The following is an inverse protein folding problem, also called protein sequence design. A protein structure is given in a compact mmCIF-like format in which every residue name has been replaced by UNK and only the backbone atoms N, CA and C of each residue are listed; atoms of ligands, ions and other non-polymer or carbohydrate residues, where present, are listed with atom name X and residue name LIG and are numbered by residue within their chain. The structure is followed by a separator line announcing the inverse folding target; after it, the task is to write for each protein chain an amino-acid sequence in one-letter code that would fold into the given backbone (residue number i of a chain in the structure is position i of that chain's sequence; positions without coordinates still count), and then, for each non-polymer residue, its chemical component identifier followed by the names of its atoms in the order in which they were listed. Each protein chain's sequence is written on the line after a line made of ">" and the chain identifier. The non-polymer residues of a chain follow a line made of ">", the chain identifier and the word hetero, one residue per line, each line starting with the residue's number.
data_IF_007363004081
#
_entry.id   IF_007363004081
#
_cell.length_a   1.000
_cell.length_b   1.000
_cell.length_c   1.000
_cell.angle_alpha   90.00
_cell.angle_beta   90.00
_cell.angle_gamma   90.00
#
_symmetry.space_group_name_H-M   'P 1'
#
loop_
_entity.id
_entity.type
_entity.pdbx_description
1 polymer ?
#
# COMPACT_ATOMS: atom_id res chain seq x y z
N UNK A 1 -1.23 -90.20 18.76
CA UNK A 1 -2.50 -89.41 18.19
C UNK A 1 -3.22 -90.02 17.11
N UNK A 2 -4.14 -91.08 17.08
CA UNK A 2 -4.63 -91.88 16.37
C UNK A 2 -5.96 -91.32 15.65
N UNK A 3 -5.75 -91.05 14.50
CA UNK A 3 -6.82 -90.32 13.58
C UNK A 3 -7.71 -91.34 13.47
N UNK A 4 -8.85 -90.57 13.35
CA UNK A 4 -10.23 -90.61 13.36
C UNK A 4 -10.48 -92.22 12.59
N UNK A 5 -10.07 -93.37 13.63
CA UNK A 5 -10.62 -95.23 12.40
C UNK A 5 -12.35 -94.81 13.17
N UNK A 6 -12.90 -95.38 11.91
CA UNK A 6 -14.26 -95.26 11.51
C UNK A 6 -14.52 -96.57 12.03
N UNK A 7 -15.59 -96.87 13.30
CA UNK A 7 -16.12 -98.49 13.31
C UNK A 7 -17.06 -98.80 12.20
N UNK A 8 -17.55 -97.45 11.10
CA UNK A 8 -18.26 -97.88 9.79
C UNK A 8 -17.48 -98.70 8.54
N UNK A 9 -18.11 -99.66 8.45
CA UNK A 9 -17.58 -101.06 7.11
C UNK A 9 -17.31 -100.29 5.53
N UNK A 10 -17.99 -98.61 5.28
CA UNK A 10 -18.45 -97.77 4.51
C UNK A 10 -16.72 -97.10 4.73
N UNK A 11 -16.47 -96.55 5.36
CA UNK A 11 -15.43 -95.66 5.63
C UNK A 11 -13.93 -95.70 4.84
N UNK A 12 -13.47 -94.98 4.76
CA UNK A 12 -11.94 -95.82 3.67
C UNK A 12 -10.72 -96.12 4.85
N UNK A 13 -11.34 -94.98 6.44
CA UNK A 13 -10.48 -95.68 7.59
C UNK A 13 -10.84 -96.45 8.42
N UNK A 14 -11.73 -97.50 7.97
CA UNK A 14 -12.30 -98.75 8.93
C UNK A 14 -10.78 -99.71 9.34
N UNK A 15 -11.43 -99.73 10.96
CA UNK A 15 -10.26 -100.49 11.34
C UNK A 15 -10.90 -101.91 11.99
N UNK A 16 -10.66 -102.59 11.78
CA UNK A 16 -11.68 -103.87 11.93
C UNK A 16 -11.16 -104.48 13.51
N UNK A 17 -10.35 -104.06 14.32
CA UNK A 17 -10.38 -103.99 15.76
C UNK A 17 -10.57 -103.59 16.89
N UNK A 18 -11.42 -102.06 15.98
CA UNK A 18 -12.10 -101.21 16.87
C UNK A 18 -13.38 -101.86 16.76
N UNK A 19 -14.15 -101.75 14.86
CA UNK A 19 -15.63 -102.36 15.40
C UNK A 19 -15.62 -103.62 16.15
N UNK A 20 -14.80 -104.67 16.32
CA UNK A 20 -14.65 -105.61 17.55
C UNK A 20 -14.91 -105.26 18.80
N UNK A 21 -14.39 -104.47 19.09
CA UNK A 21 -14.19 -103.71 20.51
C UNK A 21 -15.67 -102.70 20.97
N UNK A 22 -16.29 -102.06 19.79
CA UNK A 22 -17.21 -101.06 20.07
C UNK A 22 -18.92 -102.60 19.78
N UNK A 23 -19.03 -103.43 19.28
CA UNK A 23 -19.81 -103.52 19.07
C UNK A 23 -19.94 -105.40 19.78
N UNK A 24 -18.87 -105.79 20.03
CA UNK A 24 -18.72 -107.32 20.66
C UNK A 24 -18.09 -107.04 22.01
N UNK A 25 -17.93 -106.37 22.80
CA UNK A 25 -17.08 -106.26 23.76
C UNK A 25 -17.44 -107.15 25.08
N UNK A 26 -18.50 -107.39 25.14
CA UNK A 26 -18.51 -108.02 26.15
C UNK A 26 -19.19 -109.83 25.86
N UNK A 27 -18.84 -109.53 24.50
CA UNK A 27 -18.25 -111.54 23.80
C UNK A 27 -17.31 -112.52 24.45
N UNK A 28 -18.07 -113.86 25.07
CA UNK A 28 -16.84 -114.56 26.19
C UNK A 28 -15.54 -115.44 24.74
N UNK A 29 -14.23 -115.78 25.30
CA UNK A 29 -13.90 -116.31 23.84
C UNK A 29 -14.19 -117.42 22.78
N UNK A 30 -14.92 -118.31 23.74
CA UNK A 30 -15.81 -119.33 23.10
C UNK A 30 -16.71 -118.92 22.04
N UNK A 31 -17.49 -118.06 22.46
CA UNK A 31 -18.50 -117.09 21.44
C UNK A 31 -17.70 -116.53 20.02
N UNK A 32 -16.56 -115.79 20.39
CA UNK A 32 -15.97 -115.51 19.28
C UNK A 32 -15.18 -116.62 18.69
N UNK A 33 -15.06 -117.56 19.09
CA UNK A 33 -14.37 -118.75 18.29
C UNK A 33 -15.39 -119.31 17.69
N UNK A 34 -16.93 -119.63 17.96
CA UNK A 34 -18.06 -119.99 17.18
C UNK A 34 -18.48 -119.46 16.16
N UNK A 35 -18.43 -117.82 16.46
CA UNK A 35 -18.59 -117.10 15.46
C UNK A 35 -17.16 -116.97 14.62
N UNK A 36 -16.34 -117.40 14.32
CA UNK A 36 -14.77 -117.25 13.71
C UNK A 36 -15.65 -119.27 12.43
N UNK A 37 -15.58 -120.21 13.29
CA UNK A 37 -16.10 -121.22 12.56
C UNK A 37 -17.33 -121.11 11.80
N UNK A 38 -18.36 -120.37 12.35
CA UNK A 38 -19.26 -120.09 11.45
C UNK A 38 -19.16 -118.68 10.27
N UNK A 39 -18.14 -117.69 10.47
CA UNK A 39 -18.20 -116.80 9.18
C UNK A 39 -16.86 -117.76 8.37
N UNK A 40 -16.36 -118.65 8.73
CA UNK A 40 -15.41 -119.71 8.30
C UNK A 40 -16.03 -120.35 6.96
N UNK A 41 -17.18 -121.13 7.61
CA UNK A 41 -17.90 -121.44 6.66
C UNK A 41 -19.10 -121.24 6.40
N UNK A 42 -19.52 -120.43 6.52
CA UNK A 42 -20.21 -118.85 5.30
C UNK A 42 -19.29 -118.26 4.89
N UNK A 43 -17.99 -118.00 4.93
CA UNK A 43 -17.16 -117.61 3.93
C UNK A 43 -16.73 -118.74 3.10
N UNK A 44 -16.94 -119.97 3.11
CA UNK A 44 -16.54 -121.40 2.06
C UNK A 44 -17.69 -121.43 1.11
N UNK A 45 -18.97 -121.12 1.89
CA UNK A 45 -20.41 -121.25 1.39
C UNK A 45 -20.36 -119.92 0.21
N UNK A 46 -19.84 -118.80 0.68
CA UNK A 46 -19.98 -117.66 -0.24
C UNK A 46 -18.84 -117.63 -1.35
N UNK A 47 -18.02 -118.49 -0.98
CA UNK A 47 -16.94 -118.61 -2.22
C UNK A 47 -17.80 -119.18 -3.54
N UNK A 48 -18.58 -120.11 -2.94
CA UNK A 48 -19.46 -120.77 -4.24
C UNK A 48 -20.47 -119.68 -4.59
N UNK A 49 -21.22 -118.79 -3.75
CA UNK A 49 -22.34 -117.97 -4.03
C UNK A 49 -21.77 -116.72 -4.45
N UNK A 50 -20.49 -116.24 -4.06
CA UNK A 50 -19.83 -115.25 -4.52
C UNK A 50 -19.45 -115.54 -5.78
N UNK A 51 -18.47 -116.96 -6.41
CA UNK A 51 -18.38 -117.15 -7.84
C UNK A 51 -19.15 -117.27 -8.68
N UNK A 52 -20.26 -117.37 -8.37
CA UNK A 52 -21.64 -117.66 -9.31
C UNK A 52 -22.72 -116.15 -9.33
N UNK A 53 -22.65 -115.11 -8.33
CA UNK A 53 -22.57 -113.68 -8.65
C UNK A 53 -21.61 -112.57 -9.22
N UNK A 54 -20.40 -113.15 -9.49
CA UNK A 54 -19.74 -112.72 -9.87
C UNK A 54 -19.52 -113.28 -11.19
N UNK A 55 -19.79 -114.63 -11.38
CA UNK A 55 -19.87 -115.30 -12.69
C UNK A 55 -21.36 -114.87 -13.34
N UNK A 56 -22.59 -114.68 -12.61
CA UNK A 56 -23.69 -114.10 -13.52
C UNK A 56 -23.90 -112.82 -13.71
N UNK A 57 -23.02 -112.06 -13.15
CA UNK A 57 -22.95 -110.74 -13.00
C UNK A 57 -21.44 -110.11 -13.30
N UNK A 58 -21.07 -110.89 -14.25
CA UNK A 58 -19.14 -110.03 -14.74
C UNK A 58 -19.03 -109.01 -15.52
N UNK A 59 -20.31 -109.09 -16.55
CA UNK A 59 -20.42 -107.88 -17.29
C UNK A 59 -20.56 -106.82 -17.09
N UNK A 60 -21.29 -106.26 -16.08
CA UNK A 60 -21.47 -105.41 -14.90
C UNK A 60 -20.36 -105.25 -14.03
N UNK A 61 -19.61 -106.19 -13.17
CA UNK A 61 -18.63 -106.05 -12.50
C UNK A 61 -17.57 -105.15 -13.84
N UNK A 62 -17.00 -105.81 -14.73
CA UNK A 62 -16.24 -105.09 -15.72
C UNK A 62 -16.84 -104.18 -16.29
N UNK A 63 -17.72 -103.80 -16.36
CA UNK A 63 -18.44 -102.73 -16.64
C UNK A 63 -17.98 -101.51 -15.86
N UNK A 64 -18.43 -101.97 -14.72
CA UNK A 64 -17.84 -100.79 -13.22
C UNK A 64 -16.91 -100.57 -13.24
N UNK A 65 -15.49 -101.63 -13.50
CA UNK A 65 -14.14 -101.67 -13.06
C UNK A 65 -13.79 -101.15 -14.48
N UNK A 66 -14.38 -100.92 -15.50
CA UNK A 66 -13.85 -100.24 -16.75
C UNK A 66 -14.36 -98.57 -16.70
N UNK A 67 -15.57 -98.36 -16.08
CA UNK A 67 -15.84 -97.00 -15.88
C UNK A 67 -15.02 -96.47 -14.70
N UNK A 68 -14.35 -97.48 -13.79
CA UNK A 68 -13.61 -96.93 -12.62
C UNK A 68 -12.22 -96.76 -13.30
N UNK A 69 -11.36 -97.26 -14.44
CA UNK A 69 -10.97 -97.16 -15.26
C UNK A 69 -10.73 -95.81 -15.90
N UNK A 70 -11.68 -95.15 -16.68
CA UNK A 70 -11.75 -94.18 -17.64
C UNK A 70 -12.37 -92.59 -16.55
N UNK A 71 -12.93 -93.15 -15.77
CA UNK A 71 -12.54 -92.40 -14.10
C UNK A 71 -11.23 -91.73 -14.04
N UNK A 72 -10.55 -93.16 -13.92
CA UNK A 72 -8.74 -92.91 -13.57
C UNK A 72 -8.31 -92.11 -14.46
N UNK A 73 -8.87 -92.87 -15.65
CA UNK A 73 -8.18 -91.90 -17.19
C UNK A 73 -8.35 -90.25 -16.93
N UNK A 74 -10.07 -90.45 -17.10
CA UNK A 74 -10.15 -88.94 -17.48
C UNK A 74 -9.49 -87.98 -16.42
N UNK A 75 -9.60 -88.14 -14.76
CA UNK A 75 -8.57 -87.54 -13.62
C UNK A 75 -7.15 -87.78 -13.87
N UNK A 76 -6.42 -88.20 -14.67
CA UNK A 76 -5.07 -88.38 -15.10
C UNK A 76 -4.72 -87.11 -16.32
N UNK A 77 -5.89 -87.51 -16.50
CA UNK A 77 -5.44 -86.56 -18.26
C UNK A 77 -6.09 -84.88 -18.26
N UNK A 78 -7.14 -84.98 -16.97
CA UNK A 78 -6.94 -83.67 -16.61
C UNK A 78 -6.28 -82.82 -15.51
N UNK A 79 -5.19 -83.38 -15.07
CA UNK A 79 -3.80 -82.99 -14.74
C UNK A 79 -2.86 -82.39 -15.45
N UNK A 80 -2.80 -83.12 -16.97
CA UNK A 80 -2.05 -83.47 -17.86
C UNK A 80 -2.50 -82.50 -18.73
N UNK A 81 -4.19 -81.60 -18.98
CA UNK A 81 -4.13 -80.97 -20.17
C UNK A 81 -4.47 -79.58 -19.22
N UNK A 82 -3.97 -78.42 -19.04
CA UNK A 82 -4.09 -77.21 -19.26
C UNK A 82 -6.05 -76.69 -19.20
N UNK A 83 -6.71 -76.93 -18.88
CA UNK A 83 -8.30 -76.84 -18.85
C UNK A 83 -8.36 -75.27 -18.59
N UNK A 84 -7.76 -74.74 -17.55
CA UNK A 84 -7.91 -73.34 -17.44
C UNK A 84 -6.74 -72.69 -18.43
N UNK A 85 -6.14 -72.98 -19.10
CA UNK A 85 -5.29 -72.01 -20.13
C UNK A 85 -5.71 -71.37 -21.10
N UNK A 86 -6.91 -71.89 -21.70
CA UNK A 86 -7.64 -71.65 -22.95
C UNK A 86 -8.96 -70.52 -22.02
N UNK A 87 -8.94 -70.57 -20.60
CA UNK A 87 -9.96 -69.76 -20.26
C UNK A 87 -8.83 -68.54 -19.91
N UNK A 88 -7.98 -68.76 -19.34
CA UNK A 88 -6.69 -67.49 -18.43
C UNK A 88 -6.42 -67.21 -20.24
N UNK A 89 -6.28 -67.37 -21.19
CA UNK A 89 -5.82 -66.94 -22.69
C UNK A 89 -7.00 -65.74 -22.95
N UNK A 90 -8.15 -66.93 -22.95
CA UNK A 90 -9.42 -66.04 -23.08
C UNK A 90 -9.59 -64.73 -22.36
N UNK A 91 -9.44 -64.33 -20.90
CA UNK A 91 -9.55 -63.52 -20.21
C UNK A 91 -8.53 -62.46 -19.83
N UNK A 92 -7.15 -62.79 -20.54
CA UNK A 92 -5.97 -61.97 -21.07
C UNK A 92 -6.59 -61.08 -22.66
N UNK A 93 -6.99 -62.14 -23.22
CA UNK A 93 -7.38 -61.62 -24.76
C UNK A 93 -8.88 -60.50 -24.32
N UNK A 94 -9.66 -61.09 -23.17
CA UNK A 94 -10.51 -59.47 -23.22
C UNK A 94 -9.83 -59.10 -22.31
N UNK A 95 -8.72 -59.11 -21.86
CA UNK A 95 -8.80 -57.31 -20.98
C UNK A 95 -8.13 -56.71 -21.86
N UNK A 96 -6.77 -57.44 -22.92
CA UNK A 96 -6.70 -56.86 -24.02
C UNK A 96 -7.28 -55.73 -24.95
N UNK A 97 -8.17 -56.58 -25.33
CA UNK A 97 -9.34 -55.77 -25.65
C UNK A 97 -10.31 -54.87 -25.09
N UNK A 98 -10.35 -55.08 -23.57
CA UNK A 98 -10.81 -54.05 -22.88
C UNK A 98 -10.11 -52.85 -22.99
N UNK A 99 -8.91 -52.65 -22.59
CA UNK A 99 -7.73 -51.78 -22.48
C UNK A 99 -7.35 -51.41 -24.11
N UNK A 100 -7.69 -52.00 -25.30
CA UNK A 100 -7.73 -51.49 -26.22
C UNK A 100 -8.81 -50.91 -26.84
N UNK A 101 -9.84 -50.74 -26.10
CA UNK A 101 -11.29 -50.22 -26.00
C UNK A 101 -11.05 -49.08 -25.28
N UNK A 102 -10.99 -49.35 -24.47
CA UNK A 102 -11.39 -48.52 -23.21
C UNK A 102 -10.44 -47.30 -22.71
N UNK A 103 -8.61 -47.78 -23.04
CA UNK A 103 -7.53 -46.57 -22.97
C UNK A 103 -8.09 -45.07 -23.57
N UNK A 104 -8.40 -45.67 -24.97
CA UNK A 104 -8.97 -44.16 -25.38
C UNK A 104 -10.14 -43.63 -25.42
N UNK A 105 -11.28 -43.82 -24.50
CA UNK A 105 -12.53 -43.38 -24.15
C UNK A 105 -12.10 -43.18 -22.69
N UNK A 106 -10.90 -43.66 -21.68
CA UNK A 106 -10.18 -42.94 -20.23
C UNK A 106 -9.84 -41.77 -20.67
N UNK A 107 -9.01 -41.60 -21.84
CA UNK A 107 -8.23 -40.89 -22.83
C UNK A 107 -8.98 -39.45 -23.06
N UNK A 108 -10.25 -39.68 -23.14
CA UNK A 108 -11.23 -39.14 -23.71
C UNK A 108 -12.12 -38.43 -22.94
N UNK A 109 -12.55 -39.10 -21.90
CA UNK A 109 -13.23 -38.74 -20.15
C UNK A 109 -12.19 -37.43 -19.86
N UNK A 110 -10.73 -38.09 -19.43
CA UNK A 110 -9.59 -36.94 -19.29
C UNK A 110 -8.95 -36.11 -19.83
N UNK A 111 -9.59 -35.86 -20.63
CA UNK A 111 -9.33 -34.74 -21.70
C UNK A 111 -10.27 -33.89 -21.47
N UNK A 112 -11.71 -34.05 -21.28
CA UNK A 112 -13.23 -33.86 -20.90
C UNK A 112 -12.67 -33.25 -19.69
N UNK A 113 -12.43 -34.14 -18.85
CA UNK A 113 -12.25 -33.52 -17.36
C UNK A 113 -11.52 -32.29 -17.40
N UNK A 114 -10.33 -32.37 -17.95
CA UNK A 114 -9.57 -31.21 -17.72
C UNK A 114 -9.93 -30.20 -18.42
N UNK A 115 -11.02 -30.03 -19.67
CA UNK A 115 -11.21 -28.86 -20.40
C UNK A 115 -12.49 -28.54 -19.19
N UNK A 116 -13.06 -29.30 -18.73
CA UNK A 116 -14.13 -29.20 -17.42
C UNK A 116 -13.69 -27.94 -16.25
N UNK A 117 -12.59 -28.56 -15.98
CA UNK A 117 -11.70 -28.14 -14.91
C UNK A 117 -11.22 -26.73 -15.20
N UNK A 118 -10.93 -26.76 -16.54
CA UNK A 118 -9.97 -25.35 -17.06
C UNK A 118 -11.44 -24.29 -16.86
N UNK A 119 -12.40 -24.79 -17.76
CA UNK A 119 -13.61 -23.59 -17.77
C UNK A 119 -14.02 -23.25 -16.41
N UNK A 120 -13.84 -24.09 -15.73
CA UNK A 120 -14.93 -24.15 -14.10
C UNK A 120 -13.40 -22.58 -13.50
N UNK A 121 -12.56 -22.84 -13.50
CA UNK A 121 -11.04 -22.17 -13.24
C UNK A 121 -11.45 -20.88 -13.89
N UNK A 122 -11.95 -21.03 -15.06
CA UNK A 122 -11.74 -19.80 -16.18
C UNK A 122 -13.14 -18.62 -15.61
N UNK A 123 -14.51 -19.45 -15.10
CA UNK A 123 -15.49 -19.21 -14.78
C UNK A 123 -15.60 -17.89 -13.54
N UNK A 124 -14.60 -19.04 -12.67
CA UNK A 124 -14.60 -19.24 -10.83
C UNK A 124 -13.06 -17.50 -10.99
N UNK A 125 -12.44 -17.20 -11.40
CA UNK A 125 -11.36 -16.64 -11.90
C UNK A 125 -11.89 -15.74 -13.12
N UNK A 126 -13.11 -15.10 -13.52
CA UNK A 126 -12.84 -14.41 -14.53
C UNK A 126 -12.66 -12.93 -14.39
N UNK A 127 -13.10 -12.73 -13.21
CA UNK A 127 -12.66 -11.37 -12.42
C UNK A 127 -11.08 -10.92 -12.48
N UNK A 128 -10.42 -12.44 -12.19
CA UNK A 128 -8.93 -11.87 -12.06
C UNK A 128 -8.48 -12.06 -13.90
N UNK A 129 -8.79 -12.35 -14.66
CA UNK A 129 -8.30 -12.82 -15.76
C UNK A 129 -9.01 -11.10 -16.61
N UNK A 130 -9.78 -10.06 -16.56
CA UNK A 130 -10.59 -9.32 -16.80
C UNK A 130 -10.10 -8.34 -15.83
N UNK A 131 -9.28 -8.36 -14.42
CA UNK A 131 -9.07 -7.58 -13.98
C UNK A 131 -7.81 -6.47 -14.16
N UNK A 132 -7.01 -6.73 -15.49
CA UNK A 132 -6.16 -5.82 -15.74
C UNK A 132 -6.75 -4.53 -16.99
N UNK A 133 -7.38 -5.40 -17.73
CA UNK A 133 -8.33 -4.55 -18.45
C UNK A 133 -8.68 -3.45 -17.65
N UNK A 134 -9.86 -3.60 -16.81
CA UNK A 134 -10.81 -3.04 -16.19
C UNK A 134 -10.12 -1.89 -15.65
N UNK A 135 -9.06 -2.58 -14.86
CA UNK A 135 -8.18 -1.38 -14.37
C UNK A 135 -7.41 -0.21 -15.04
N UNK A 136 -7.01 -0.51 -16.44
CA UNK A 136 -6.32 -0.03 -17.40
C UNK A 136 -7.68 1.16 -17.74
N UNK A 137 -8.81 0.45 -18.16
CA UNK A 137 -9.95 1.02 -18.32
C UNK A 137 -10.68 2.15 -17.27
N UNK A 138 -10.37 1.87 -16.14
CA UNK A 138 -10.43 2.70 -14.77
C UNK A 138 -10.11 3.72 -14.50
N UNK A 139 -8.67 3.41 -14.64
CA UNK A 139 -7.14 4.76 -14.64
C UNK A 139 -7.82 5.50 -15.79
N UNK A 140 -7.74 5.20 -16.57
CA UNK A 140 -8.22 5.76 -18.22
C UNK A 140 -9.96 6.83 -17.67
N UNK A 141 -10.54 6.48 -16.25
CA UNK A 141 -11.84 7.53 -16.20
C UNK A 141 -11.67 8.03 -14.98
N UNK A 142 -10.47 8.35 -14.57
CA UNK A 142 -10.01 8.68 -12.89
C UNK A 142 -10.91 8.03 -12.01
N UNK A 143 -11.43 6.74 -12.01
CA UNK A 143 -12.56 6.43 -11.22
C UNK A 143 -11.31 5.30 -10.24
N UNK A 144 -10.59 6.14 -9.24
CA UNK A 144 -9.69 5.21 -8.37
C UNK A 144 -10.00 4.21 -7.13
N UNK A 145 -11.18 4.94 -6.80
CA UNK A 145 -11.87 3.89 -5.67
C UNK A 145 -12.01 2.62 -5.86
N UNK A 146 -12.93 2.50 -7.31
CA UNK A 146 -13.02 0.74 -7.79
C UNK A 146 -11.84 0.70 -8.03
N UNK A 147 -10.58 1.38 -8.59
CA UNK A 147 -9.36 0.14 -9.06
C UNK A 147 -8.70 -0.04 -7.99
N UNK A 148 -9.02 0.65 -6.39
CA UNK A 148 -8.35 0.06 -5.52
C UNK A 148 -9.23 -1.14 -4.39
N UNK A 149 -10.62 -1.08 -5.09
CA UNK A 149 -11.35 -1.94 -4.24
C UNK A 149 -11.52 -3.33 -4.94
N UNK A 150 -10.97 -3.36 -6.12
CA UNK A 150 -10.67 -4.11 -7.24
C UNK A 150 -9.67 -4.84 -6.87
N UNK A 151 -8.50 -3.88 -6.72
CA UNK A 151 -6.94 -4.91 -6.31
C UNK A 151 -7.35 -5.14 -4.73
N UNK A 152 -7.84 -4.52 -3.97
CA UNK A 152 -7.91 -5.39 -2.71
C UNK A 152 -8.47 -6.88 -2.79
N UNK A 153 -9.27 -6.52 -3.91
CA UNK A 153 -9.92 -7.98 -3.91
C UNK A 153 -9.08 -9.09 -4.66
N UNK A 154 -8.95 -8.25 -5.69
CA UNK A 154 -7.57 -9.54 -6.14
C UNK A 154 -6.07 -9.46 -5.38
N UNK A 155 -6.01 -8.79 -4.64
CA UNK A 155 -5.35 -9.48 -3.80
C UNK A 155 -5.57 -10.78 -2.37
N UNK A 156 -6.93 -10.34 -2.01
CA UNK A 156 -8.00 -11.43 -1.21
C UNK A 156 -7.56 -12.44 -2.00
N UNK A 157 -8.30 -12.80 -3.72
CA UNK A 157 -7.84 -13.68 -4.45
C UNK A 157 -6.90 -14.66 -4.44
N UNK A 158 -5.85 -14.00 -4.79
CA UNK A 158 -4.15 -14.66 -4.95
C UNK A 158 -4.04 -14.78 -4.08
N UNK A 159 -4.59 -14.86 -2.46
CA UNK A 159 -3.36 -15.69 -1.13
C UNK A 159 -4.24 -17.38 -1.26
N UNK A 160 -4.92 -17.37 -2.27
CA UNK A 160 -6.12 -18.77 -2.19
C UNK A 160 -5.52 -19.86 -3.34
N UNK A 161 -4.63 -19.27 -4.29
CA UNK A 161 -4.37 -20.19 -5.56
C UNK A 161 -2.97 -20.07 -5.99
N UNK A 162 -2.04 -21.23 -5.85
CA UNK A 162 -0.77 -21.21 -5.79
C UNK A 162 -1.03 -21.76 -7.54
N UNK A 163 -1.22 -21.47 -8.65
CA UNK A 163 -0.37 -21.98 -9.81
C UNK A 163 0.24 -20.71 -10.93
N UNK A 164 0.89 -21.31 -11.68
CA UNK A 164 1.50 -20.80 -12.47
C UNK A 164 1.34 -19.30 -13.30
N UNK A 165 0.10 -20.47 -14.36
CA UNK A 165 -1.16 -19.14 -15.06
C UNK A 165 -1.67 -18.15 -14.20
N UNK A 166 -1.70 -18.25 -12.93
CA UNK A 166 -1.87 -16.77 -11.60
C UNK A 166 -0.55 -16.18 -11.33
N UNK A 167 0.51 -16.35 -11.22
CA UNK A 167 1.79 -15.74 -11.16
C UNK A 167 1.71 -14.73 -12.09
N UNK A 168 1.57 -14.93 -13.52
CA UNK A 168 1.98 -13.98 -14.55
C UNK A 168 0.73 -13.14 -14.72
N UNK A 169 -0.15 -13.38 -14.31
CA UNK A 169 -1.15 -12.08 -14.01
C UNK A 169 -0.93 -11.40 -12.70
N UNK A 170 -0.47 -12.02 -11.71
CA UNK A 170 -0.40 -11.35 -10.62
C UNK A 170 0.84 -10.50 -10.68
N UNK A 171 2.17 -10.78 -11.56
CA UNK A 171 2.95 -10.02 -12.13
C UNK A 171 2.25 -8.88 -12.92
N UNK A 172 1.50 -8.63 -14.14
CA UNK A 172 1.07 -7.73 -14.56
C UNK A 172 -0.03 -6.98 -13.24
N UNK A 173 -0.97 -7.74 -12.63
CA UNK A 173 -1.56 -6.76 -11.60
C UNK A 173 -0.54 -5.62 -10.70
N UNK A 174 0.66 -6.37 -10.18
CA UNK A 174 1.85 -5.94 -9.56
C UNK A 174 2.36 -4.63 -9.92
N UNK A 175 2.65 -5.15 -11.05
CA UNK A 175 2.88 -4.25 -12.03
C UNK A 175 2.32 -2.65 -12.60
N UNK A 176 0.72 -3.03 -12.64
CA UNK A 176 -0.04 -1.78 -12.71
C UNK A 176 -0.20 -1.64 -11.31
N UNK A 177 -0.09 -1.69 -10.44
CA UNK A 177 -0.18 -1.24 -9.15
C UNK A 177 0.67 -0.52 -8.96
N UNK A 178 2.07 -1.28 -9.27
CA UNK A 178 3.51 0.00 -9.22
C UNK A 178 3.15 1.07 -10.53
N UNK A 179 2.92 1.11 -11.31
CA UNK A 179 2.35 2.15 -11.98
C UNK A 179 1.40 3.10 -11.74
N UNK A 180 0.07 2.79 -10.37
CA UNK A 180 -0.71 3.41 -10.35
C UNK A 180 -0.12 4.08 -9.01
N UNK A 181 0.84 3.13 -7.89
CA UNK A 181 1.51 3.97 -6.74
C UNK A 181 2.87 5.09 -7.93
N UNK A 182 3.01 5.12 -8.82
CA UNK A 182 4.50 6.24 -9.34
C UNK A 182 3.14 7.60 -10.19
N UNK A 183 1.73 7.09 -10.30
CA UNK A 183 1.12 8.28 -10.86
C UNK A 183 0.39 8.96 -9.82
N UNK A 184 -0.17 8.06 -8.57
CA UNK A 184 -0.32 8.71 -7.10
C UNK A 184 0.59 9.48 -6.43
N UNK A 185 1.73 9.00 -6.64
CA UNK A 185 3.38 10.14 -6.24
C UNK A 185 3.82 10.98 -6.82
N UNK A 186 3.27 10.92 -8.28
CA UNK A 186 3.17 12.25 -9.17
C UNK A 186 2.48 13.26 -8.93
N UNK A 187 1.23 12.85 -8.88
CA UNK A 187 -0.10 13.80 -8.60
C UNK A 187 -0.25 14.07 -6.94
N UNK A 188 0.20 13.31 -5.93
CA UNK A 188 1.18 13.99 -4.85
C UNK A 188 2.17 15.29 -4.61
N UNK A 189 3.09 15.05 -5.87
CA UNK A 189 3.74 16.01 -5.92
C UNK A 189 3.62 17.38 -6.79
N UNK A 190 2.50 17.46 -7.22
CA UNK A 190 1.74 18.48 -8.17
C UNK A 190 1.37 19.89 -7.19
N UNK A 191 1.70 20.65 -7.07
CA UNK A 191 1.77 21.83 -6.01
C UNK A 191 1.23 22.81 -7.26
N UNK A 192 0.35 23.44 -6.71
CA UNK A 192 -0.50 23.51 -5.60
C UNK A 192 -1.94 22.35 -5.83
N UNK A 193 -1.91 21.49 -5.02
CA UNK A 193 -3.05 20.47 -5.02
C UNK A 193 -4.06 20.68 -3.70
N UNK A 194 -5.45 20.22 -4.31
CA UNK A 194 -6.29 20.58 -3.19
C UNK A 194 -6.23 19.66 -2.31
N UNK A 195 -6.55 20.39 -0.40
CA UNK A 195 -6.62 19.18 0.84
C UNK A 195 -7.16 18.02 0.38
N UNK A 196 -8.34 17.79 0.21
CA UNK A 196 -9.31 16.88 -0.44
C UNK A 196 -8.65 15.99 -1.25
N UNK A 197 -8.04 16.55 -2.61
CA UNK A 197 -7.21 15.43 -3.18
C UNK A 197 -6.23 14.67 -2.62
N UNK A 198 -5.43 16.01 -1.88
CA UNK A 198 -4.34 15.04 -1.21
C UNK A 198 -4.54 14.03 0.02
N UNK A 199 -5.97 14.50 0.79
CA UNK A 199 -6.56 13.06 1.68
C UNK A 199 -6.41 12.32 0.84
N UNK A 200 -7.15 12.04 -0.13
CA UNK A 200 -7.76 10.81 -1.24
C UNK A 200 -6.73 10.10 -1.68
N UNK A 201 -5.76 10.70 -1.97
CA UNK A 201 -4.77 9.92 -2.69
C UNK A 201 -3.67 9.23 -1.37
N UNK A 202 -3.72 9.82 -0.55
CA UNK A 202 -2.64 9.01 0.86
C UNK A 202 -3.58 8.13 0.85
N UNK A 203 -4.85 8.36 1.34
CA UNK A 203 -5.90 6.52 1.61
C UNK A 203 -5.65 6.05 0.61
N UNK A 204 -5.76 6.45 -0.62
CA UNK A 204 -5.08 4.91 -1.84
C UNK A 204 -4.19 4.81 -1.90
N UNK A 205 -2.98 5.43 -1.15
CA UNK A 205 -1.53 4.90 -1.33
C UNK A 205 -1.47 3.69 -0.30
N UNK A 206 -2.32 4.43 1.14
CA UNK A 206 -1.83 3.51 2.05
C UNK A 206 -2.49 2.19 1.69
N UNK A 207 -3.88 1.93 1.45
CA UNK A 207 -5.12 1.06 0.80
C UNK A 207 -3.63 0.03 -0.05
N UNK A 208 -2.63 0.46 -0.76
CA UNK A 208 -1.86 -0.36 -1.41
C UNK A 208 -0.88 -0.45 -1.08
N UNK A 209 0.05 0.25 -0.19
CA UNK A 209 0.88 0.22 0.49
C UNK A 209 0.77 0.40 2.36
N UNK A 210 0.53 -0.82 3.04
CA UNK A 210 0.36 -0.29 4.21
C UNK A 210 1.92 -0.33 5.31
N UNK A 211 2.81 -0.28 4.30
CA UNK A 211 4.28 -0.28 5.21
C UNK A 211 5.27 1.07 4.81
N UNK A 212 4.80 1.89 3.78
CA UNK A 212 5.35 2.99 3.50
C UNK A 212 3.91 4.03 3.89
N UNK A 213 4.53 5.18 4.49
CA UNK A 213 3.74 6.05 4.93
C UNK A 213 3.62 7.30 3.90
N UNK A 214 2.59 7.44 3.34
CA UNK A 214 2.36 8.34 1.83
C UNK A 214 2.27 10.26 2.41
N UNK A 215 2.01 9.84 3.65
CA UNK A 215 1.51 11.12 4.17
C UNK A 215 2.68 11.86 4.27
N UNK A 216 3.69 11.11 5.38
CA UNK A 216 4.73 11.83 5.19
C UNK A 216 5.92 12.26 4.32
N UNK A 217 5.66 11.49 3.40
CA UNK A 217 6.44 11.75 1.71
C UNK A 217 5.95 12.97 1.10
N UNK A 218 3.87 13.00 1.41
CA UNK A 218 3.12 13.89 0.70
C UNK A 218 4.08 15.74 1.58
N UNK A 219 3.93 15.71 3.00
CA UNK A 219 4.22 16.61 3.67
C UNK A 219 5.83 17.64 3.26
N UNK A 220 6.53 16.32 3.40
CA UNK A 220 7.89 16.85 2.85
C UNK A 220 8.12 16.95 1.58
N UNK A 221 7.54 16.76 0.66
CA UNK A 221 7.42 17.04 -0.75
C UNK A 221 6.60 18.41 -0.51
N UNK A 222 5.50 19.06 -0.32
CA UNK A 222 4.79 20.36 -0.18
C UNK A 222 5.64 21.23 0.62
N UNK A 223 6.02 20.81 1.41
CA UNK A 223 7.39 21.69 2.09
C UNK A 223 8.60 22.06 1.36
N UNK A 224 9.12 20.95 0.85
CA UNK A 224 10.30 21.49 -0.62
C UNK A 224 9.37 22.20 -1.63
N UNK A 225 8.54 21.94 -1.87
CA UNK A 225 8.21 23.13 -3.14
C UNK A 225 8.04 24.46 -2.07
N UNK A 226 7.31 24.81 -1.18
CA UNK A 226 7.12 25.61 -0.43
C UNK A 226 8.01 26.53 -0.77
N UNK A 227 9.65 25.68 0.15
CA UNK A 227 10.80 26.45 0.28
C UNK A 227 11.26 26.68 -0.66
N UNK A 228 11.06 26.24 -2.26
CA UNK A 228 11.61 26.80 -3.43
C UNK A 228 10.98 27.64 -3.86
N UNK A 229 9.29 27.60 -3.97
CA UNK A 229 8.96 28.91 -4.46
C UNK A 229 9.12 30.10 -3.27
N UNK A 230 9.51 29.80 -2.06
CA UNK A 230 9.84 31.18 -0.91
C UNK A 230 11.24 31.44 -1.86
N UNK A 231 12.02 30.83 -2.28
CA UNK A 231 13.78 31.07 -2.15
C UNK A 231 13.24 31.66 -3.76
N UNK A 232 12.95 31.52 -5.06
CA UNK A 232 12.36 32.06 -5.79
C UNK A 232 11.84 33.00 -5.94
N UNK A 233 11.41 33.69 -4.75
CA UNK A 233 11.05 35.02 -4.09
C UNK A 233 12.25 36.00 -3.75
N UNK A 234 13.48 35.40 -3.68
CA UNK A 234 14.73 36.20 -3.65
C UNK A 234 15.23 36.85 -5.23
N UNK A 235 14.80 37.95 -5.01
CA UNK A 235 15.65 39.01 -5.92
C UNK A 235 17.28 38.91 -6.06
N UNK A 236 17.49 38.45 -7.51
CA UNK A 236 19.33 38.41 -7.34
C UNK A 236 20.03 39.66 -7.51
N UNK A 237 20.92 39.78 -7.00
CA UNK A 237 21.55 41.26 -6.48
C UNK A 237 22.15 41.09 -8.10
N UNK A 238 22.40 40.13 -9.12
CA UNK A 238 23.41 40.31 -10.21
C UNK A 238 22.24 40.67 -11.38
N UNK A 239 21.33 40.53 -10.93
CA UNK A 239 20.18 41.37 -12.36
C UNK A 239 20.04 42.58 -12.17
N UNK A 240 20.25 42.77 -11.14
CA UNK A 240 19.94 44.63 -10.45
C UNK A 240 20.86 45.45 -11.27
N UNK A 241 22.17 45.02 -11.81
CA UNK A 241 23.48 45.88 -12.21
C UNK A 241 23.22 45.67 -13.71
N UNK A 242 22.23 45.41 -14.15
CA UNK A 242 21.83 45.45 -15.80
C UNK A 242 20.69 46.67 -16.14
N UNK A 243 19.86 46.90 -15.34
CA UNK A 243 18.41 47.58 -15.68
C UNK A 243 19.07 48.76 -14.52
N UNK A 244 18.60 50.20 -15.64
CA UNK A 244 19.20 51.50 -15.27
C UNK A 244 18.10 52.23 -14.83
N UNK A 245 16.82 51.51 -14.07
CA UNK A 245 15.97 52.45 -13.77
C UNK A 245 15.89 51.86 -12.07
N UNK A 246 15.89 52.40 -11.28
CA UNK A 246 15.92 53.09 -9.95
C UNK A 246 14.37 52.29 -9.51
N UNK A 247 13.48 52.89 -9.48
CA UNK A 247 11.94 52.77 -9.28
C UNK A 247 11.62 51.34 -9.88
N UNK A 248 12.38 50.64 -11.06
CA UNK A 248 11.63 49.27 -11.30
C UNK A 248 12.31 47.93 -10.55
N UNK A 249 13.38 48.27 -9.66
CA UNK A 249 13.99 47.37 -8.89
C UNK A 249 13.50 47.25 -7.47
N UNK A 250 12.64 48.39 -6.93
CA UNK A 250 11.79 49.04 -5.69
C UNK A 250 10.77 47.87 -6.15
N UNK A 251 9.84 48.31 -7.26
CA UNK A 251 8.35 47.16 -7.57
C UNK A 251 9.17 46.04 -7.22
N UNK A 252 10.14 45.33 -8.00
CA UNK A 252 10.69 44.08 -8.16
C UNK A 252 10.61 42.79 -6.54
N UNK A 253 11.07 44.24 -5.57
CA UNK A 253 11.51 43.52 -4.24
C UNK A 253 10.12 43.58 -3.91
N UNK A 254 9.40 44.82 -3.47
CA UNK A 254 8.63 44.50 -3.15
C UNK A 254 7.28 43.59 -3.40
N UNK A 255 7.14 43.62 -4.75
CA UNK A 255 6.40 42.13 -5.39
C UNK A 255 6.88 40.93 -5.00
N UNK A 256 8.17 40.46 -4.82
CA UNK A 256 8.61 39.46 -4.15
C UNK A 256 8.52 39.21 -3.05
N UNK A 257 8.30 40.35 -1.89
CA UNK A 257 7.87 40.28 -0.74
C UNK A 257 6.33 40.00 -0.44
N UNK A 258 5.46 40.59 -1.23
CA UNK A 258 4.33 40.64 -1.26
C UNK A 258 4.22 38.74 -1.82
N UNK A 259 4.22 38.14 -3.08
CA UNK A 259 4.27 36.98 -3.42
C UNK A 259 5.04 35.68 -2.11
N UNK A 260 5.63 36.12 -1.34
CA UNK A 260 6.37 35.24 -0.20
C UNK A 260 5.43 35.47 0.73
N UNK A 261 4.77 36.56 0.91
CA UNK A 261 3.34 36.59 2.00
C UNK A 261 2.23 36.15 1.84
N UNK A 262 2.19 36.04 0.39
CA UNK A 262 0.59 35.76 -0.10
C UNK A 262 1.33 33.70 -0.17
N UNK A 263 1.81 33.51 -0.55
CA UNK A 263 2.48 32.04 -0.53
C UNK A 263 2.13 31.28 0.43
N UNK A 264 3.07 32.15 1.84
CA UNK A 264 2.58 31.77 3.25
C UNK A 264 1.30 31.84 3.66
N UNK A 265 0.60 32.91 3.60
CA UNK A 265 -0.87 32.82 3.86
C UNK A 265 -1.86 31.73 3.25
N UNK A 266 -1.43 31.21 1.86
CA UNK A 266 -2.53 30.49 1.24
C UNK A 266 -2.33 29.19 1.13
N UNK A 267 -0.59 28.67 1.36
CA UNK A 267 -0.63 27.06 1.10
C UNK A 267 0.10 26.78 2.65
N UNK A 268 0.94 27.44 3.48
CA UNK A 268 0.83 27.23 4.54
C UNK A 268 -0.26 26.54 5.55
N UNK A 269 -1.06 27.24 5.17
CA UNK A 269 -2.19 26.60 6.44
C UNK A 269 -2.86 25.42 5.91
N UNK A 270 -2.63 24.90 4.53
CA UNK A 270 -3.25 23.90 4.16
C UNK A 270 -2.08 22.72 4.80
N UNK A 271 -0.73 22.99 4.12
CA UNK A 271 0.24 22.41 5.05
C UNK A 271 -0.12 21.72 6.46
N UNK A 272 -0.37 23.31 7.21
CA UNK A 272 -0.43 22.86 8.98
C UNK A 272 -1.64 22.28 9.00
N UNK A 273 -2.62 22.58 7.98
CA UNK A 273 -4.06 21.47 8.10
C UNK A 273 -3.77 19.86 8.28
N UNK A 274 -2.89 19.62 7.17
CA UNK A 274 -2.02 18.07 7.03
C UNK A 274 -1.81 17.39 8.16
N UNK A 275 -0.72 18.38 8.42
CA UNK A 275 0.34 17.97 9.69
C UNK A 275 -0.74 17.90 11.04
N UNK A 276 -1.77 19.13 11.38
CA UNK A 276 -2.16 18.62 12.25
C UNK A 276 -3.37 17.25 11.90
N UNK A 277 -3.96 17.63 10.77
CA UNK A 277 -4.63 16.05 10.77
C UNK A 277 -3.56 14.35 10.79
N UNK A 278 -2.45 14.39 10.72
CA UNK A 278 -1.41 13.87 10.66
C UNK A 278 -1.40 13.77 12.28
N UNK A 279 -1.03 14.47 13.04
CA UNK A 279 -0.62 14.36 14.23
C UNK A 279 -1.97 13.36 15.12
N UNK A 280 -3.12 13.96 14.62
CA UNK A 280 -4.52 13.75 15.22
C UNK A 280 -4.65 12.88 14.87
N UNK A 281 -4.14 11.33 13.86
CA UNK A 281 -4.24 10.22 13.39
C UNK A 281 -5.95 9.94 12.95
N UNK A 282 -6.12 11.33 11.39
CA UNK A 282 -7.15 11.49 11.35
C UNK A 282 -7.30 10.94 9.40
N UNK A 283 -5.96 11.28 9.23
CA UNK A 283 -5.60 10.88 7.90
C UNK A 283 -6.38 9.09 7.46
N UNK A 284 -5.27 7.92 8.32
CA UNK A 284 -5.75 6.82 8.09
C UNK A 284 -6.86 6.21 9.02
N UNK A 285 -7.93 5.44 8.15
CA UNK A 285 -8.83 4.36 8.81
C UNK A 285 -8.18 3.76 9.89
N UNK A 286 -8.68 3.82 11.55
CA UNK A 286 -8.69 3.21 12.20
C UNK A 286 -8.28 1.58 12.26
N UNK A 287 -7.01 0.90 11.98
CA UNK A 287 -6.64 -0.26 11.69
C UNK A 287 -6.33 -0.94 13.17
N UNK A 288 -6.37 -1.60 13.65
CA UNK A 288 -6.24 -2.80 15.14
C UNK A 288 -4.95 -2.82 15.52
N UNK A 289 -3.89 -2.24 14.30
CA UNK A 289 -2.26 -2.55 14.66
C UNK A 289 -1.89 -1.51 14.91
N UNK A 290 -2.53 -1.02 16.07
CA UNK A 290 -2.56 0.86 16.86
C UNK A 290 -1.35 0.87 17.38
N UNK A 291 -0.17 -0.30 18.03
CA UNK A 291 1.13 -0.49 18.99
C UNK A 291 2.37 0.27 18.62
N UNK A 292 2.53 -0.35 17.06
CA UNK A 292 3.78 0.00 16.49
C UNK A 292 3.81 1.36 15.54
N UNK A 293 2.42 1.82 14.91
CA UNK A 293 2.43 3.06 14.28
C UNK A 293 2.47 4.23 15.24
N UNK A 294 2.45 3.84 16.57
CA UNK A 294 1.87 5.14 17.86
C UNK A 294 3.36 5.50 18.32
N UNK A 295 4.56 4.65 18.25
CA UNK A 295 5.98 5.33 18.08
C UNK A 295 6.45 5.99 17.07
N UNK A 296 6.00 5.12 15.68
CA UNK A 296 6.75 6.18 14.98
C UNK A 296 6.24 7.58 14.57
N UNK A 297 4.80 7.88 15.47
CA UNK A 297 4.45 9.47 14.61
C UNK A 297 4.46 10.05 15.90
N UNK A 298 4.94 9.67 17.12
CA UNK A 298 5.67 10.13 18.68
C UNK A 298 7.12 11.08 18.24
N UNK A 299 7.63 9.85 17.73
CA UNK A 299 9.36 10.17 17.09
C UNK A 299 9.14 11.29 16.52
N UNK A 300 8.30 11.54 15.13
CA UNK A 300 8.21 12.73 14.25
C UNK A 300 7.67 14.48 14.39
N UNK A 301 7.13 14.60 15.94
CA UNK A 301 7.28 15.38 16.47
C UNK A 301 7.81 16.47 16.30
N UNK A 302 9.33 16.23 16.92
CA UNK A 302 10.33 17.14 16.76
C UNK A 302 11.11 17.25 15.32
N UNK A 303 10.71 16.75 14.42
CA UNK A 303 10.97 16.52 12.79
C UNK A 303 9.99 17.36 12.32
N UNK A 304 8.40 17.63 12.75
CA UNK A 304 7.90 18.43 12.27
C UNK A 304 8.14 19.85 12.39
N UNK A 305 8.52 20.11 13.69
CA UNK A 305 8.98 21.57 14.50
C UNK A 305 10.19 22.16 13.83
N UNK A 306 11.28 20.71 13.34
CA UNK A 306 12.27 21.20 12.44
C UNK A 306 11.92 21.58 11.29
N UNK A 307 10.90 20.73 10.39
CA UNK A 307 10.14 21.32 9.02
C UNK A 307 9.55 23.05 9.28
N UNK A 308 8.59 22.98 9.78
CA UNK A 308 8.24 24.36 10.15
C UNK A 308 9.45 25.29 10.21
N UNK A 309 10.45 25.12 11.28
CA UNK A 309 11.38 25.74 11.51
C UNK A 309 12.35 26.52 9.86
N UNK A 310 12.41 25.50 9.50
CA UNK A 310 13.13 25.44 7.88
C UNK A 310 11.96 26.91 7.26
N UNK A 311 10.89 26.45 7.09
CA UNK A 311 9.95 27.05 6.23
C UNK A 311 9.86 28.65 6.61
N UNK A 312 10.09 28.40 8.12
CA UNK A 312 10.05 30.57 8.37
C UNK A 312 10.94 30.80 8.84
N UNK A 313 12.34 30.34 8.72
CA UNK A 313 13.30 30.99 8.60
C UNK A 313 13.54 30.87 6.77
N UNK A 314 13.14 30.59 6.28
CA UNK A 314 13.43 30.75 4.61
C UNK A 314 12.72 32.23 4.36
N UNK A 315 11.65 32.04 5.14
CA UNK A 315 10.45 33.20 4.70
C UNK A 315 10.88 34.77 5.22
N UNK A 316 11.80 34.45 6.58
CA UNK A 316 12.52 35.28 7.15
C UNK A 316 14.02 35.85 6.74
N UNK A 317 14.56 35.28 6.14
CA UNK A 317 15.27 35.23 4.75
C UNK A 317 15.35 35.85 3.70
N UNK A 318 14.04 35.53 2.87
CA UNK A 318 13.89 36.31 1.96
C UNK A 318 13.18 37.91 2.35
N UNK A 319 12.62 37.85 2.99
CA UNK A 319 12.48 39.45 3.51
C UNK A 319 13.27 40.25 4.18
N UNK A 320 14.18 39.95 4.67
CA UNK A 320 15.78 40.50 5.08
C UNK A 320 16.40 40.48 4.02
N UNK A 321 17.01 39.75 2.79
CA UNK A 321 17.64 39.72 1.99
C UNK A 321 17.33 41.11 0.73
N UNK A 322 15.71 40.83 0.85
CA UNK A 322 14.66 42.01 -0.25
C UNK A 322 14.64 43.36 0.32
N UNK A 323 14.60 43.77 1.53
CA UNK A 323 14.50 44.53 2.08
C UNK A 323 15.53 45.32 2.93
N UNK A 324 15.93 44.73 3.64
CA UNK A 324 17.17 44.91 4.71
C UNK A 324 19.09 45.21 3.98
N UNK A 325 19.25 44.19 3.63
CA UNK A 325 20.61 44.24 2.51
C UNK A 325 20.81 45.03 1.99
N UNK A 326 19.85 46.14 1.60
CA UNK A 326 20.30 47.02 0.58
C UNK A 326 21.23 48.33 0.74
N UNK A 327 21.48 48.58 2.37
CA UNK A 327 22.17 49.36 2.96
C UNK A 327 23.74 49.65 2.60
N UNK A 328 24.37 48.09 2.37
CA UNK A 328 25.31 47.79 2.86
C UNK A 328 26.44 47.76 1.60
N UNK A 329 25.83 47.66 0.58
CA UNK A 329 26.68 48.00 -1.23
C UNK A 329 26.99 48.60 -1.74
N UNK A 330 26.48 50.04 -0.97
CA UNK A 330 27.68 51.07 -1.37
C UNK A 330 28.47 51.75 -1.31
N UNK A 331 29.31 50.96 -0.30
CA UNK A 331 30.71 51.35 0.12
C UNK A 331 32.16 50.96 -0.86
N UNK A 332 32.06 50.37 -2.08
CA UNK A 332 33.39 50.28 -2.54
C UNK A 332 33.36 50.60 -3.96
N UNK A 333 32.64 51.75 -4.34
CA UNK A 333 33.05 52.55 -6.01
C UNK A 333 33.51 53.75 -5.45
N UNK A 334 35.02 54.28 -5.39
CA UNK A 334 35.12 55.64 -5.35
C UNK A 334 35.38 56.15 -6.74
N UNK A 335 34.59 56.57 -7.36
CA UNK A 335 34.38 57.80 -8.57
C UNK A 335 32.74 58.06 -9.33
N UNK A 336 32.14 58.33 -8.54
CA UNK A 336 31.24 59.11 -8.80
C UNK A 336 31.03 60.77 -7.46
N UNK A 337 31.34 61.57 -8.80
CA UNK A 337 30.88 62.98 -8.25
C UNK A 337 29.83 63.68 -7.15
N UNK A 338 30.70 63.92 -6.08
CA UNK A 338 30.13 64.45 -4.37
C UNK A 338 28.06 64.70 -4.91
N UNK A 339 28.08 65.48 -6.58
CA UNK A 339 27.15 66.19 -6.02
C UNK A 339 25.55 64.95 -7.23
N UNK A 340 26.37 63.70 -7.95
CA UNK A 340 25.33 63.06 -8.51
C UNK A 340 25.26 61.81 -7.11
N UNK A 341 25.78 61.70 -6.07
CA UNK A 341 25.61 60.85 -5.21
C UNK A 341 24.36 61.58 -4.28
N UNK A 342 24.30 62.90 -4.11
CA UNK A 342 23.01 63.44 -3.46
C UNK A 342 22.05 62.98 -4.12
N UNK A 343 21.63 63.25 -5.48
CA UNK A 343 20.38 62.79 -6.32
C UNK A 343 20.22 61.73 -6.36
N UNK A 344 21.29 60.83 -6.58
CA UNK A 344 20.70 59.31 -6.54
C UNK A 344 20.08 58.81 -4.87
N UNK A 345 20.58 58.99 -4.15
CA UNK A 345 20.41 59.23 -2.86
C UNK A 345 18.70 59.40 -2.43
N UNK A 346 18.47 60.45 -2.69
CA UNK A 346 17.06 61.04 -2.58
C UNK A 346 15.91 60.29 -3.53
N UNK A 347 16.60 59.75 -4.34
CA UNK A 347 15.78 59.29 -5.52
C UNK A 347 15.36 57.87 -4.62
N UNK A 348 16.24 56.97 -4.45
CA UNK A 348 16.34 55.49 -3.40
C UNK A 348 15.47 56.00 -1.91
N UNK A 349 15.56 57.04 -1.53
CA UNK A 349 14.61 57.31 -0.69
C UNK A 349 13.05 57.60 -0.40
N UNK A 350 12.89 58.25 -1.61
CA UNK A 350 11.57 58.88 -2.35
C UNK A 350 11.21 57.27 -2.18
N UNK A 351 11.65 56.54 -3.18
CA UNK A 351 11.22 55.09 -3.78
C UNK A 351 11.03 53.71 -3.14
N UNK A 352 12.04 54.09 -1.46
CA UNK A 352 12.02 53.08 -0.54
C UNK A 352 10.51 53.69 0.37
N UNK A 353 10.47 55.14 0.89
CA UNK A 353 9.11 55.37 1.72
C UNK A 353 7.94 55.24 1.48
N UNK A 354 7.98 55.02 -0.34
CA UNK A 354 6.58 54.86 -0.82
C UNK A 354 6.29 53.48 -1.11
N UNK A 355 7.17 52.26 -0.58
CA UNK A 355 7.00 51.59 -0.63
C UNK A 355 6.96 50.05 0.83
N UNK A 356 8.12 50.60 1.28
CA UNK A 356 8.32 50.13 2.49
C UNK A 356 7.02 50.08 4.05
N UNK A 357 6.27 50.80 4.46
CA UNK A 357 5.31 50.85 4.66
C UNK A 357 4.32 50.12 4.37
N UNK A 358 4.37 49.86 2.99
CA UNK A 358 2.94 48.40 2.39
C UNK A 358 3.57 47.45 2.88
N UNK A 359 5.10 47.11 3.04
CA UNK A 359 5.56 45.59 3.34
C UNK A 359 5.70 45.12 4.59
N UNK A 360 5.78 46.48 5.49
CA UNK A 360 5.44 46.28 6.69
C UNK A 360 4.23 46.12 7.42
N UNK A 361 3.35 46.74 6.69
CA UNK A 361 2.37 45.89 6.78
C UNK A 361 1.55 44.90 6.15
N UNK A 362 1.88 44.48 5.34
CA UNK A 362 1.72 42.84 4.39
C UNK A 362 2.60 41.88 5.34
N UNK A 363 3.93 42.03 5.76
CA UNK A 363 4.47 41.62 6.62
C UNK A 363 3.66 40.81 7.90
N UNK A 364 3.33 42.32 8.60
CA UNK A 364 2.22 42.39 9.68
C UNK A 364 1.09 41.38 9.75
N UNK A 365 0.19 41.64 8.64
CA UNK A 365 -0.82 40.83 8.52
C UNK A 365 -0.65 39.32 8.50
N UNK A 366 0.90 38.84 7.27
CA UNK A 366 0.81 37.70 7.23
C UNK A 366 1.30 36.99 8.58
N UNK A 367 2.17 38.16 9.37
CA UNK A 367 2.53 36.96 10.69
C UNK A 367 1.68 36.82 11.71
N UNK A 368 0.06 37.83 11.83
CA UNK A 368 -0.95 37.85 12.57
C UNK A 368 -1.39 36.62 11.86
N UNK A 369 -1.93 36.18 10.60
CA UNK A 369 -2.49 34.91 10.49
C UNK A 369 -1.61 33.73 10.95
N UNK A 370 -0.17 33.66 10.66
CA UNK A 370 0.67 32.79 11.22
C UNK A 370 0.54 32.50 12.55
N UNK A 371 0.78 33.63 13.52
CA UNK A 371 0.05 33.46 14.94
C UNK A 371 -1.18 32.80 15.20
N UNK A 372 -1.95 33.22 14.54
CA UNK A 372 -3.57 32.74 14.46
C UNK A 372 -3.46 30.95 14.64
N UNK A 373 -2.86 30.17 13.74
CA UNK A 373 -2.61 29.56 13.35
C UNK A 373 -1.83 28.03 14.52
N UNK A 374 -1.35 28.90 16.04
CA UNK A 374 -1.23 28.13 17.32
C UNK A 374 -0.20 27.20 16.97
N UNK A 375 1.04 27.74 16.09
CA UNK A 375 2.13 27.18 15.52
C UNK A 375 3.31 27.63 16.70
N UNK A 376 4.11 26.85 17.74
CA UNK A 376 4.38 26.43 19.06
C UNK A 376 5.34 27.66 19.06
N UNK A 377 5.53 28.23 20.57
CA UNK A 377 6.30 29.88 20.97
C UNK A 377 7.76 29.55 20.57
N UNK A 378 8.34 29.10 19.88
CA UNK A 378 9.71 29.08 19.70
C UNK A 378 9.82 29.88 18.25
N UNK A 379 8.99 30.06 17.31
CA UNK A 379 9.15 31.16 16.46
C UNK A 379 8.63 32.43 16.59
N UNK A 380 8.00 32.66 17.43
CA UNK A 380 7.67 33.92 17.61
C UNK A 380 8.39 34.84 18.01
N UNK A 381 9.44 34.53 18.79
CA UNK A 381 10.63 35.50 18.69
C UNK A 381 11.34 35.98 17.74
N UNK A 382 11.57 34.78 16.91
CA UNK A 382 12.22 35.18 15.37
C UNK A 382 11.26 35.96 14.67
N UNK A 383 9.86 35.88 14.46
CA UNK A 383 9.03 36.55 13.62
C UNK A 383 8.95 37.82 14.49
N UNK A 384 8.79 38.21 15.98
CA UNK A 384 9.10 39.41 16.40
C UNK A 384 10.03 40.24 16.05
N UNK A 385 11.00 39.45 16.23
CA UNK A 385 12.37 40.30 15.66
C UNK A 385 12.74 40.91 14.35
N UNK A 386 11.80 40.14 13.64
CA UNK A 386 12.05 40.72 11.99
C UNK A 386 11.12 41.85 11.87
N UNK A 387 9.57 41.56 12.97
CA UNK A 387 8.75 42.90 12.56
C UNK A 387 9.78 44.47 13.25
N UNK A 388 10.73 43.66 14.60
CA UNK A 388 11.28 44.90 15.08
C UNK A 388 11.83 45.71 14.14
N UNK A 389 13.00 44.60 13.47
CA UNK A 389 14.19 45.07 12.44
C UNK A 389 13.45 46.04 11.14
N UNK A 390 12.16 45.40 10.48
CA UNK A 390 11.47 45.90 9.27
C UNK A 390 10.65 47.64 10.14
N UNK A 391 10.50 47.18 11.27
CA UNK A 391 9.73 48.67 11.71
C UNK A 391 10.74 49.98 12.10
N UNK A 392 11.93 49.51 12.65
CA UNK A 392 12.98 50.28 13.00
C UNK A 392 13.88 50.60 11.64
N UNK A 393 13.91 50.17 10.29
CA UNK A 393 14.78 50.56 9.03
C UNK A 393 13.16 51.29 8.51
N UNK A 394 11.87 50.82 8.56
CA UNK A 394 10.71 51.64 8.23
C UNK A 394 10.83 53.21 8.90
N UNK A 395 11.10 53.33 10.22
CA UNK A 395 11.68 54.68 10.56
C UNK A 395 12.37 55.22 10.49
N UNK A 396 13.90 54.55 10.17
CA UNK A 396 14.72 55.76 10.35
C UNK A 396 14.74 55.86 8.38
N UNK A 397 14.16 55.38 7.19
CA UNK A 397 13.83 55.66 6.03
C UNK A 397 13.08 56.83 6.02
N UNK A 398 11.55 56.83 7.48
CA UNK A 398 10.76 57.73 6.80
C UNK A 398 11.46 59.29 7.90
N UNK A 399 12.06 59.00 8.80
CA UNK A 399 12.89 60.15 9.36
C UNK A 399 14.21 61.00 8.47
N UNK A 400 15.16 60.23 7.31
CA UNK A 400 16.11 60.14 6.57
C UNK A 400 15.29 61.29 5.49
N UNK A 401 14.09 60.27 5.28
CA UNK A 401 13.19 61.31 4.33
C UNK A 401 12.56 62.54 4.71
N UNK A 402 12.48 62.77 5.77
CA UNK A 402 11.74 64.09 6.90
C UNK A 402 12.96 64.74 6.87
N UNK A 403 13.88 64.81 7.02
CA UNK A 403 15.38 65.22 6.94
C UNK A 403 16.02 66.09 5.62
N UNK A 404 15.14 65.31 4.25
CA UNK A 404 15.72 65.77 3.22
C UNK A 404 14.41 66.41 2.96
N UNK A 405 13.40 66.18 3.13
CA UNK A 405 11.89 67.32 3.09
C UNK A 405 12.25 68.83 3.56
N UNK A 406 12.76 68.32 4.57
CA UNK A 406 12.91 69.48 5.53
C UNK A 406 14.24 70.56 5.00
N UNK A 407 15.59 70.21 4.02
CA UNK A 407 16.32 70.67 3.82
C UNK A 407 15.82 70.71 2.50
N UNK A 408 14.71 70.57 2.40
CA UNK A 408 14.05 71.33 0.46
C UNK A 408 13.33 72.02 0.34
N UNK A 409 12.35 72.33 1.68
CA UNK A 409 11.52 73.16 2.17
C UNK A 409 11.91 74.57 1.76
N UNK A 410 13.16 75.49 1.71
CA UNK A 410 13.51 76.46 1.53
C UNK A 410 13.25 76.35 -0.07
N UNK A 411 13.32 75.57 -1.37
CA UNK A 411 13.26 75.63 -2.22
C UNK A 411 11.38 75.49 -3.02
N UNK A 412 10.85 75.04 -1.75
CA UNK A 412 8.88 74.50 -2.29
C UNK A 412 8.38 76.29 -1.70
N UNK A 413 9.27 77.17 -0.86
CA UNK A 413 8.66 78.44 -0.58
C UNK A 413 8.36 79.32 -1.48
N UNK A 414 6.86 79.73 -1.52
CA UNK A 414 6.29 80.74 -2.72
C UNK A 414 6.55 82.05 -2.46
N UNK A 415 7.11 82.46 -1.12
CA UNK A 415 7.41 83.55 -0.42
C UNK A 415 5.82 84.43 -0.26
N UNK A 416 4.29 83.80 -0.46
CA UNK A 416 3.32 84.52 -0.14
C UNK A 416 3.48 84.65 1.29
N UNK A 417 2.86 85.76 1.54
CA UNK A 417 2.57 86.47 3.00
C UNK A 417 0.77 85.91 3.23
N UNK A 418 0.91 85.20 4.49
CA UNK A 418 -0.65 84.47 5.34
C UNK A 418 -0.33 85.91 6.63
N UNK A 419 -1.75 86.79 6.14
CA UNK A 419 -2.03 87.83 7.24
C UNK A 419 -2.68 86.48 8.76
N UNK A 420 -2.56 86.51 9.65
CA UNK A 420 -3.02 86.00 11.00
C UNK A 420 -3.70 87.20 11.89
N UNK A 421 -5.07 86.88 12.36
CA UNK A 421 -5.25 88.30 13.52
C UNK A 421 -4.75 88.18 14.94
N UNK A 422 -4.07 87.05 14.80
CA UNK A 422 -3.16 86.72 16.07
C UNK A 422 -1.62 86.94 16.04
N UNK A 423 -0.88 86.68 15.34
CA UNK A 423 0.61 86.62 15.08
C UNK A 423 1.21 87.42 13.92
N UNK A 424 0.28 88.32 13.07
CA UNK A 424 0.74 88.99 12.34
C UNK A 424 0.89 88.39 10.54
N UNK A 425 1.76 89.25 9.93
CA UNK A 425 1.93 88.65 8.47
C UNK A 425 3.23 87.44 8.84
N UNK A 426 2.91 86.40 8.19
CA UNK A 426 4.13 85.38 8.38
C UNK A 426 3.85 84.74 6.75
N UNK A 427 5.18 84.06 6.41
CA UNK A 427 5.32 83.20 5.49
C UNK A 427 4.57 82.00 5.15
N UNK A 428 4.30 81.18 4.21
CA UNK A 428 3.43 80.09 3.76
C UNK A 428 4.33 78.66 4.68
N UNK A 429 5.67 78.81 4.89
CA UNK A 429 6.43 78.07 5.01
C UNK A 429 6.44 77.63 6.65
N UNK A 430 6.12 78.56 7.63
CA UNK A 430 5.61 77.78 8.95
C UNK A 430 4.21 76.07 8.73
N UNK A 431 3.42 76.71 8.12
CA UNK A 431 2.58 75.62 7.76
C UNK A 431 2.69 74.41 6.82
N UNK A 432 3.69 74.76 6.18
CA UNK A 432 4.25 73.26 4.90
C UNK A 432 5.25 72.43 6.03
N UNK A 433 5.77 73.15 7.09
CA UNK A 433 6.58 72.50 7.65
C UNK A 433 5.81 71.42 9.15
N UNK A 434 4.69 72.28 9.40
CA UNK A 434 3.66 71.66 9.97
C UNK A 434 2.84 70.22 9.86
N UNK A 435 2.45 70.49 8.39
CA UNK A 435 1.87 69.82 7.75
C UNK A 435 2.60 68.11 7.31
N UNK A 436 3.44 68.88 6.96
CA UNK A 436 4.95 67.46 6.95
C UNK A 436 5.28 67.16 7.89
N UNK A 437 5.30 67.58 8.99
CA UNK A 437 5.72 66.67 10.18
C UNK A 437 4.76 66.12 10.84
N UNK A 438 3.42 66.67 10.47
CA UNK A 438 2.12 66.04 11.12
C UNK A 438 1.87 64.16 9.91
N UNK A 439 2.23 64.99 9.02
CA UNK A 439 1.89 63.46 7.95
C UNK A 439 3.13 62.75 8.25
N UNK A 440 4.33 62.81 8.03
CA UNK A 440 4.82 61.92 8.49
C UNK A 440 5.05 61.09 10.04
N UNK A 441 4.59 61.55 11.11
CA UNK A 441 4.06 61.60 12.04
C UNK A 441 2.61 60.12 12.38
N UNK A 442 1.90 61.12 11.13
CA UNK A 442 0.94 59.89 11.11
C UNK A 442 1.45 58.11 10.62
N UNK A 443 2.09 58.75 9.54
CA UNK A 443 2.73 57.41 8.69
C UNK A 443 3.43 56.07 9.47
N UNK A 444 4.33 56.94 10.62
CA UNK A 444 4.86 56.60 11.82
C UNK A 444 3.96 55.80 12.53
N UNK A 445 2.97 56.35 13.01
CA UNK A 445 2.26 56.20 14.00
C UNK A 445 1.30 55.10 13.66
N UNK A 446 1.04 54.75 12.23
CA UNK A 446 0.27 53.88 11.58
C UNK A 446 1.25 52.51 11.31
N UNK A 447 2.12 52.65 10.64
CA UNK A 447 2.92 51.45 9.88
C UNK A 447 3.97 50.96 11.32
N UNK A 448 4.70 51.92 12.57
CA UNK A 448 5.70 51.77 13.19
C UNK A 448 5.16 51.58 14.84
N UNK A 449 4.54 51.85 14.96
CA UNK A 449 3.71 52.31 16.82
C UNK A 449 2.28 51.66 16.78
N UNK A 450 1.30 51.38 15.64
CA UNK A 450 0.03 50.90 15.97
C UNK A 450 0.52 49.55 16.08
N UNK A 451 0.53 49.22 17.30
CA UNK A 451 0.98 47.39 17.65
C UNK A 451 -0.62 46.92 18.49
N UNK A 452 -1.04 46.03 17.29
CA UNK A 452 -2.34 45.22 17.72
C UNK A 452 -1.71 43.97 17.10
N UNK A 453 -0.63 43.41 18.02
CA UNK A 453 -0.18 41.95 18.10
C UNK A 453 -0.80 41.39 18.99
N UNK A 454 -1.47 42.16 20.08
CA UNK A 454 -1.90 41.33 21.61
C UNK A 454 -3.24 41.89 21.56
N UNK A 455 -4.32 42.20 21.11
CA UNK A 455 -5.57 42.40 20.94
C UNK A 455 -6.38 40.74 20.80
N UNK A 456 -5.69 39.50 21.34
CA UNK A 456 -6.02 38.25 21.67
C UNK A 456 -5.96 38.36 23.13
N UNK A 457 -5.75 39.30 24.07
CA UNK A 457 -5.75 39.11 26.05
C UNK A 457 -6.97 40.00 25.84
N UNK A 458 -8.08 39.71 25.78
CA UNK A 458 -9.21 40.08 26.74
C UNK A 458 -9.17 38.84 27.59
N UNK A 459 -9.29 38.84 29.04
CA UNK A 459 -9.73 38.33 30.12
C UNK A 459 -8.74 38.53 30.93
N UNK A 460 -9.32 39.73 31.90
CA UNK A 460 -10.39 39.27 33.51
C UNK A 460 -11.11 40.89 33.13
#
# INVERSE_FOLDING_TARGET
>A
MLKSCSTDITQPNFNPYYYLLAHKSTANFDELRKNLDHLKRTQSDNKGASTTLVKNNIASFMEAVDIMKDIRRFSADDRKKNFYEPVIKLVEDISHIAHSMYDTDLARKDYSDTIRNALNVIQRYKFIFHLPQTIERSVKREEYEKVINDLVRARAAFETVDSTVFRNIQREVEQQIQNLRTLFRQRLTEFPSTIDDQKLFIRYLHSLDPKADPAWDCIIHQKAALIDVLRSCVVDPRQQQQTHEIKLHHDQATNAVDQACDVLTTAFPDLWYLIQLYLKKKLYPLSEKSDEIDKTYTHRAPEFLALTKEIIQTFINVVRLNLLNRSTTKKSDMTSSQDDDLYTNADETYQRVKTLPHCVQNCRLCVLHLVSLDIQLDFKKELQQLMFDLRLECFKVIMDHACLEVSRLNTQETWELECDEHLGSHTKLPNLFHDMIVTKANIIYENVLSVNVTKGERKV
#
